data_IF_599095097833
#
_entry.id   IF_599095097833
#
_cell.length_a   1.000
_cell.length_b   1.000
_cell.length_c   1.000
_cell.angle_alpha   90.00
_cell.angle_beta   90.00
_cell.angle_gamma   90.00
#
_symmetry.space_group_name_H-M   'P 1'
#
loop_
_entity.id
_entity.type
_entity.pdbx_description
1 polymer ?
#
# COMPACT_ATOMS: atom_id res chain seq x y z
N UNK A 1 12.57 9.70 4.47
CA UNK A 1 13.42 8.09 4.11
C UNK A 1 12.25 7.64 3.88
N UNK A 2 12.60 6.69 2.74
CA UNK A 2 12.18 5.47 2.92
C UNK A 2 12.78 4.40 2.43
N UNK A 3 12.38 2.77 2.78
CA UNK A 3 12.91 1.81 2.64
C UNK A 3 11.90 0.76 2.29
N UNK A 4 12.66 -0.28 1.02
CA UNK A 4 11.71 -1.59 1.42
C UNK A 4 12.84 -2.41 1.53
N UNK A 5 11.74 -3.23 2.24
CA UNK A 5 12.68 -4.47 3.33
C UNK A 5 11.83 -6.15 2.96
N UNK A 6 12.80 -7.40 3.21
CA UNK A 6 12.41 -8.11 3.07
C UNK A 6 11.56 -9.36 4.55
N UNK A 7 11.86 -7.67 5.57
CA UNK A 7 11.57 -8.53 7.04
C UNK A 7 10.32 -8.00 7.20
N UNK A 8 9.36 -8.80 7.84
CA UNK A 8 8.45 -8.00 8.63
C UNK A 8 8.70 -8.16 10.09
N UNK A 9 7.13 -7.81 10.65
CA UNK A 9 7.14 -7.42 12.39
C UNK A 9 7.14 -8.89 13.25
N UNK A 10 7.68 -10.03 12.53
CA UNK A 10 7.55 -10.95 13.29
C UNK A 10 8.83 -11.15 13.97
N UNK A 11 9.25 -12.15 15.25
CA UNK A 11 10.22 -11.67 15.57
C UNK A 11 11.48 -12.64 15.35
N UNK A 12 11.19 -13.74 14.28
CA UNK A 12 12.39 -14.47 14.08
C UNK A 12 12.87 -13.69 12.60
N UNK A 13 12.12 -12.55 12.15
CA UNK A 13 12.73 -11.35 11.12
C UNK A 13 13.44 -10.67 11.98
N UNK A 14 13.32 -10.23 13.08
CA UNK A 14 13.94 -8.98 13.60
C UNK A 14 15.20 -9.48 14.53
N UNK A 15 15.05 -10.86 15.21
CA UNK A 15 16.27 -11.56 15.93
C UNK A 15 16.68 -12.37 14.61
N UNK A 16 16.34 -13.46 14.38
CA UNK A 16 16.68 -14.68 14.05
C UNK A 16 17.35 -14.70 12.60
N UNK A 17 17.09 -13.84 11.73
CA UNK A 17 17.45 -13.44 10.16
C UNK A 17 18.34 -12.91 10.10
N UNK A 18 19.08 -12.50 9.02
CA UNK A 18 19.43 -11.66 8.29
C UNK A 18 18.68 -10.77 7.06
N UNK A 19 18.18 -9.97 7.26
CA UNK A 19 17.02 -9.46 6.50
C UNK A 19 17.70 -8.10 5.65
N UNK A 20 16.94 -7.89 4.39
CA UNK A 20 17.87 -6.86 3.98
C UNK A 20 16.71 -5.42 4.00
N UNK A 21 17.38 -4.44 3.59
CA UNK A 21 16.64 -3.02 3.56
C UNK A 21 17.24 -2.28 2.68
N UNK A 22 16.76 -1.66 1.66
CA UNK A 22 17.20 -1.06 0.75
C UNK A 22 16.53 0.08 1.12
N UNK A 23 17.29 1.27 0.78
CA UNK A 23 16.74 2.72 0.43
C UNK A 23 16.34 3.02 -0.61
N UNK A 24 15.00 3.40 -0.99
CA UNK A 24 14.47 3.80 -1.99
C UNK A 24 15.26 5.41 -2.13
N UNK A 25 15.57 5.75 -3.03
CA UNK A 25 16.26 7.36 -3.37
C UNK A 25 15.96 7.88 -4.62
N UNK A 26 15.67 7.11 -5.74
CA UNK A 26 14.75 7.69 -6.91
C UNK A 26 13.46 8.02 -6.73
N UNK A 27 13.51 9.46 -6.92
CA UNK A 27 12.25 10.41 -6.68
C UNK A 27 10.99 9.50 -7.45
N UNK A 28 10.96 9.33 -9.09
CA UNK A 28 9.99 8.36 -9.50
C UNK A 28 9.07 6.97 -8.94
N UNK A 29 10.30 6.43 -8.11
CA UNK A 29 9.73 5.30 -7.08
C UNK A 29 9.42 5.35 -6.02
N UNK A 30 10.22 6.56 -5.29
CA UNK A 30 9.26 6.97 -4.04
C UNK A 30 7.79 7.54 -4.00
N UNK A 31 7.61 8.32 -5.05
CA UNK A 31 6.42 8.83 -5.67
C UNK A 31 4.91 7.56 -5.65
N UNK A 32 5.35 6.57 -6.39
CA UNK A 32 5.20 5.17 -6.78
C UNK A 32 4.30 4.39 -5.28
N UNK A 33 5.08 4.35 -5.02
CA UNK A 33 5.44 4.01 -3.33
C UNK A 33 4.18 4.64 -2.32
N UNK A 34 4.84 6.25 -2.41
CA UNK A 34 3.66 7.14 -1.39
C UNK A 34 2.62 6.38 -2.54
N UNK A 35 2.16 6.60 -3.54
CA UNK A 35 0.60 6.33 -4.19
C UNK A 35 0.23 4.78 -3.62
N UNK A 36 0.81 3.43 -3.31
CA UNK A 36 0.82 2.54 -3.23
C UNK A 36 -0.14 3.00 -1.76
N UNK A 37 0.97 3.17 -0.83
CA UNK A 37 0.15 3.98 0.83
C UNK A 37 -0.86 4.35 0.56
N UNK A 38 -0.87 5.46 0.04
CA UNK A 38 -2.10 6.32 0.16
C UNK A 38 -3.05 5.65 -0.64
N UNK A 39 -3.43 4.50 -1.71
CA UNK A 39 -4.43 4.03 -1.82
C UNK A 39 -5.21 2.99 -0.66
N UNK A 40 -3.66 2.37 -0.02
CA UNK A 40 -4.36 1.57 1.33
C UNK A 40 -5.13 2.65 2.09
N UNK A 41 -4.60 3.63 2.27
CA UNK A 41 -5.31 4.54 3.63
C UNK A 41 -6.88 5.19 3.37
N UNK A 42 -6.63 5.23 1.60
CA UNK A 42 -8.45 5.14 1.26
C UNK A 42 -9.08 4.43 1.15
N UNK A 43 -8.72 3.44 0.92
CA UNK A 43 -9.63 1.81 0.88
C UNK A 43 -10.75 1.77 2.02
N UNK A 44 -12.27 2.15 1.30
CA UNK A 44 -13.76 2.18 2.13
C UNK A 44 -14.01 1.50 2.03
N UNK A 45 -13.83 -0.24 1.25
CA UNK A 45 -14.14 -1.43 0.94
C UNK A 45 -14.15 -2.52 1.92
N UNK A 46 -12.64 -2.69 2.08
CA UNK A 46 -12.14 -4.12 2.82
C UNK A 46 -10.83 -3.41 3.74
N UNK A 47 -10.87 -2.20 4.32
CA UNK A 47 -10.33 -1.54 5.24
C UNK A 47 -10.84 -1.36 6.25
N UNK A 48 -10.33 -1.60 7.27
CA UNK A 48 -10.29 -1.86 8.54
C UNK A 48 -9.53 -0.44 9.44
N UNK A 49 -10.28 -0.16 10.43
CA UNK A 49 -9.27 0.92 11.44
C UNK A 49 -9.36 0.17 12.83
N UNK A 50 -7.87 -0.33 13.05
CA UNK A 50 -7.68 -0.28 14.53
C UNK A 50 -8.17 0.80 15.66
N UNK A 51 -8.82 0.43 16.58
CA UNK A 51 -9.36 0.95 17.34
C UNK A 51 -8.50 1.26 19.07
N UNK A 52 -8.33 2.24 19.60
CA UNK A 52 -7.45 2.21 21.06
C UNK A 52 -7.90 0.96 21.95
N UNK A 53 -8.83 0.45 21.83
CA UNK A 53 -9.26 -0.78 22.54
C UNK A 53 -8.94 -1.90 21.92
N UNK A 54 -8.39 -2.16 20.87
CA UNK A 54 -7.46 -3.31 20.15
C UNK A 54 -8.59 -3.62 19.28
N UNK A 55 -9.93 -3.30 19.12
CA UNK A 55 -11.53 -3.46 18.38
C UNK A 55 -10.51 -3.04 16.62
N UNK A 56 -11.39 -3.28 15.93
CA UNK A 56 -10.97 -3.05 14.40
C UNK A 56 -12.39 -3.17 13.79
N UNK A 57 -12.65 -1.39 13.50
CA UNK A 57 -13.98 -1.25 12.73
C UNK A 57 -13.73 -1.61 10.72
N UNK A 58 -14.55 -1.74 10.56
CA UNK A 58 -14.69 -1.94 8.85
C UNK A 58 -14.89 -0.24 8.57
N UNK A 59 -14.13 -0.13 7.91
CA UNK A 59 -14.35 1.08 6.70
C UNK A 59 -15.57 1.24 5.55
N UNK A 60 -16.19 2.49 5.77
CA UNK A 60 -17.28 1.93 4.91
C UNK A 60 -17.63 3.18 3.62
N UNK A 61 -17.88 3.10 2.72
CA UNK A 61 -17.94 4.57 1.76
C UNK A 61 -19.17 5.22 2.80
N UNK A 62 -18.84 6.72 2.72
CA UNK A 62 -20.46 7.55 3.24
C UNK A 62 -21.11 7.66 1.90
N UNK A 63 -22.13 7.95 2.22
CA UNK A 63 -23.45 8.62 1.12
C UNK A 63 -22.89 9.28 0.40
N UNK A 64 -22.95 9.52 -1.06
CA UNK A 64 -22.28 10.11 -1.87
C UNK A 64 -20.85 9.87 -2.34
N UNK A 65 -20.11 9.08 -1.47
CA UNK A 65 -18.89 8.91 -1.64
C UNK A 65 -18.35 7.82 -2.54
N UNK A 66 -17.44 7.77 -3.40
CA UNK A 66 -17.19 6.42 -4.13
C UNK A 66 -16.44 5.65 -3.70
N UNK A 67 -16.47 4.36 -3.91
CA UNK A 67 -15.83 2.88 -3.47
C UNK A 67 -14.60 3.32 -3.73
N UNK A 68 -13.64 2.98 -2.93
CA UNK A 68 -12.13 3.13 -3.42
C UNK A 68 -11.47 1.39 -2.59
N UNK A 69 -11.33 0.39 -3.35
CA UNK A 69 -10.63 -0.94 -2.65
C UNK A 69 -8.94 -0.76 -3.59
N UNK A 70 -8.37 -0.54 -2.45
CA UNK A 70 -6.93 -0.75 -2.92
C UNK A 70 -6.05 -1.44 -3.73
N UNK A 71 -6.68 -3.15 -4.23
CA UNK A 71 -5.94 -3.67 -4.91
C UNK A 71 -6.98 -3.37 -5.97
N UNK A 72 -7.62 -2.96 -6.36
CA UNK A 72 -8.95 -3.25 -7.91
C UNK A 72 -7.88 -1.74 -8.39
N UNK A 73 -7.88 -1.04 -7.53
CA UNK A 73 -7.34 0.49 -8.19
C UNK A 73 -6.04 0.60 -8.28
N UNK A 74 -4.70 -0.04 -7.31
CA UNK A 74 -3.87 -0.44 -8.26
C UNK A 74 -3.76 -1.41 -9.25
N UNK A 75 -4.43 -2.46 -9.42
CA UNK A 75 -4.49 -2.97 -10.43
C UNK A 75 -5.02 -2.38 -11.75
N UNK A 76 -5.30 -1.26 -11.77
CA UNK A 76 -6.53 -0.58 -12.70
C UNK A 76 -5.07 0.82 -13.32
N UNK A 77 -4.22 0.75 -12.47
CA UNK A 77 -3.07 1.69 -12.56
C UNK A 77 -2.13 1.10 -13.43
N UNK A 78 -1.80 -0.30 -12.70
CA UNK A 78 -0.76 -1.05 -13.49
C UNK A 78 -1.18 -1.18 -15.28
N UNK A 79 -2.65 -1.77 -15.32
CA UNK A 79 -2.95 -2.03 -16.63
C UNK A 79 -2.91 -0.67 -17.34
N UNK A 80 -3.29 0.32 -16.75
CA UNK A 80 -3.30 1.79 -17.49
C UNK A 80 -1.58 1.91 -18.01
N UNK A 81 -0.32 1.89 -17.06
CA UNK A 81 0.60 2.11 -17.27
C UNK A 81 0.82 1.19 -18.38
N UNK A 82 0.96 -0.18 -18.48
CA UNK A 82 1.05 -1.35 -19.09
C UNK A 82 0.88 -0.98 -21.01
N UNK A 83 -0.48 -0.27 -20.65
CA UNK A 83 -1.21 0.08 -21.85
C UNK A 83 -0.57 1.52 -22.46
N UNK A 84 0.02 2.25 -21.69
CA UNK A 84 1.05 3.56 -22.28
C UNK A 84 2.04 2.84 -22.42
N UNK A 85 2.87 1.89 -21.83
CA UNK A 85 4.11 1.48 -22.19
C UNK A 85 4.22 0.69 -23.81
N UNK A 86 2.74 0.38 -24.08
CA UNK A 86 2.83 -0.47 -25.21
C UNK A 86 2.33 0.57 -26.73
N UNK A 87 2.04 1.71 -26.27
CA UNK A 87 1.84 2.26 -27.45
C UNK A 87 3.14 2.96 -27.43
N UNK A 88 3.93 3.03 -27.33
CA UNK A 88 5.57 3.37 -27.55
C UNK A 88 6.16 2.38 -28.08
#
# INVERSE_FOLDING_TARGET
>A
LMFISSADWMPRNLVRRVELFVPVEDPAARQRLKEVLESYARDNVKGRCLRPDGRYDRVRPRPGQARHRHQQHLFELAVAASQIATQC
#
